data_IF_431918771261
#
_entry.id   IF_431918771261
#
_cell.length_a   1.000
_cell.length_b   1.000
_cell.length_c   1.000
_cell.angle_alpha   90.00
_cell.angle_beta   90.00
_cell.angle_gamma   90.00
#
_symmetry.space_group_name_H-M   'P 1'
#
loop_
_entity.id
_entity.type
_entity.pdbx_description
1 polymer ?
#
# COMPACT_ATOMS: atom_id res chain seq x y z
N UNK A 1 -26.15 15.94 -21.14
CA UNK A 1 -24.62 15.28 -21.01
C UNK A 1 -24.57 13.70 -21.42
N UNK A 2 -23.90 13.10 -22.41
CA UNK A 2 -24.24 11.70 -23.07
C UNK A 2 -23.53 11.04 -21.67
N UNK A 3 -24.14 9.84 -21.16
CA UNK A 3 -23.70 8.91 -20.25
C UNK A 3 -22.49 8.05 -20.86
N UNK A 4 -22.23 7.92 -21.46
CA UNK A 4 -21.24 7.21 -22.25
C UNK A 4 -19.92 8.33 -22.22
N UNK A 5 -20.25 9.20 -22.51
CA UNK A 5 -18.87 10.49 -22.50
C UNK A 5 -18.24 10.57 -20.98
N UNK A 6 -19.71 10.52 -20.25
CA UNK A 6 -18.67 10.60 -18.64
C UNK A 6 -18.02 9.66 -17.98
N UNK A 7 -18.91 8.59 -18.72
CA UNK A 7 -17.85 6.98 -18.31
C UNK A 7 -16.85 6.75 -18.91
N UNK A 8 -16.23 7.21 -20.00
CA UNK A 8 -15.37 7.08 -20.21
C UNK A 8 -13.77 8.32 -20.07
N UNK A 9 -14.77 9.25 -19.57
CA UNK A 9 -13.80 10.48 -19.05
C UNK A 9 -13.57 9.88 -17.43
N UNK A 10 -14.33 9.30 -17.07
CA UNK A 10 -14.14 8.55 -15.96
C UNK A 10 -12.95 7.30 -15.49
N UNK A 11 -12.52 6.53 -16.71
CA UNK A 11 -12.04 5.50 -16.90
C UNK A 11 -10.68 6.40 -17.58
N UNK A 12 -10.35 7.25 -18.32
CA UNK A 12 -9.78 8.16 -18.26
C UNK A 12 -8.58 8.82 -17.45
N UNK A 13 -9.78 9.09 -16.45
CA UNK A 13 -9.03 10.29 -15.10
C UNK A 13 -8.66 8.52 -14.37
N UNK A 14 -9.25 7.58 -13.88
CA UNK A 14 -8.51 6.50 -13.56
C UNK A 14 -7.35 5.90 -13.84
N UNK A 15 -7.02 5.69 -14.76
CA UNK A 15 -5.54 5.57 -15.67
C UNK A 15 -5.09 6.39 -15.44
N UNK A 16 -4.93 7.76 -15.59
CA UNK A 16 -3.98 8.90 -15.49
C UNK A 16 -3.58 8.43 -14.23
N UNK A 17 -4.78 8.49 -13.11
CA UNK A 17 -4.37 8.21 -11.11
C UNK A 17 -3.81 6.87 -11.08
N UNK A 18 -4.08 6.14 -11.81
CA UNK A 18 -3.07 4.32 -11.57
C UNK A 18 -1.93 4.89 -12.20
N UNK A 19 -1.33 5.84 -13.17
CA UNK A 19 -0.09 5.82 -13.80
C UNK A 19 0.79 6.77 -12.58
N UNK A 20 0.10 7.93 -11.90
CA UNK A 20 0.55 8.76 -11.39
C UNK A 20 0.71 8.15 -9.97
N UNK A 21 -0.51 7.46 -9.05
CA UNK A 21 -0.25 6.79 -7.76
C UNK A 21 0.63 5.57 -7.32
N UNK A 22 1.93 5.99 -7.99
CA UNK A 22 3.03 4.86 -7.87
C UNK A 22 4.36 4.68 -6.59
N UNK A 23 4.15 4.50 -5.77
CA UNK A 23 5.22 4.62 -4.95
C UNK A 23 5.87 3.36 -4.87
N UNK A 24 7.09 3.98 -4.02
CA UNK A 24 8.29 3.13 -3.85
C UNK A 24 8.49 2.72 -2.11
N UNK A 25 8.54 3.97 -1.54
CA UNK A 25 8.52 4.21 -0.13
C UNK A 25 7.15 3.87 0.56
N UNK A 26 6.97 3.39 1.69
CA UNK A 26 5.88 3.80 2.66
C UNK A 26 5.69 4.79 3.28
N UNK A 27 6.83 5.69 3.41
CA UNK A 27 6.53 6.76 4.22
C UNK A 27 5.36 7.86 2.64
N UNK A 28 5.76 7.72 1.67
CA UNK A 28 5.20 8.67 0.77
C UNK A 28 3.92 8.41 0.62
N UNK A 29 3.57 6.80 0.94
CA UNK A 29 1.85 6.37 0.64
C UNK A 29 1.37 7.07 2.02
N UNK A 30 2.11 7.01 2.82
CA UNK A 30 1.62 7.93 4.08
C UNK A 30 1.49 8.81 4.17
N UNK A 31 2.29 9.94 3.65
CA UNK A 31 2.06 11.03 3.50
C UNK A 31 1.35 11.41 2.30
N UNK A 32 1.10 11.03 0.98
CA UNK A 32 -0.18 11.07 0.45
C UNK A 32 -1.51 10.93 0.69
N UNK A 33 -1.93 9.57 1.50
CA UNK A 33 -2.89 9.40 2.07
C UNK A 33 -3.21 10.74 3.28
N UNK A 34 -2.15 11.65 3.94
CA UNK A 34 -2.73 12.15 5.29
C UNK A 34 -2.94 13.81 4.34
N UNK A 35 -2.16 13.93 3.47
CA UNK A 35 -1.91 15.41 2.85
C UNK A 35 -3.16 15.26 1.51
N UNK A 36 -3.47 14.08 0.91
CA UNK A 36 -4.51 14.17 0.25
C UNK A 36 -5.89 13.85 0.56
N UNK A 37 -6.39 12.73 1.21
CA UNK A 37 -7.94 12.47 1.79
C UNK A 37 -8.53 11.96 1.17
N UNK A 38 -7.68 10.72 0.38
CA UNK A 38 -8.30 10.34 -0.95
C UNK A 38 -9.20 9.64 -1.30
N UNK A 39 -10.28 9.45 -2.45
CA UNK A 39 -11.64 8.85 -2.55
C UNK A 39 -11.45 7.26 -2.59
N UNK A 40 -12.28 6.69 -1.78
CA UNK A 40 -12.60 5.43 -1.71
C UNK A 40 -12.18 4.89 -2.67
N UNK A 41 -12.19 5.08 -4.17
CA UNK A 41 -12.05 4.41 -5.35
C UNK A 41 -10.64 4.85 -6.12
N UNK A 42 -9.89 5.70 -5.59
CA UNK A 42 -8.80 6.03 -5.74
C UNK A 42 -7.50 4.56 -5.65
N UNK A 43 -7.02 4.22 -6.47
CA UNK A 43 -6.11 3.07 -6.41
C UNK A 43 -4.44 3.65 -6.42
N UNK A 44 -3.96 3.22 -5.31
CA UNK A 44 -2.47 3.03 -5.51
C UNK A 44 -1.67 1.70 -6.00
N UNK A 45 -0.75 1.86 -6.07
CA UNK A 45 0.43 0.92 -6.45
C UNK A 45 1.46 1.34 -5.89
N UNK A 46 1.92 0.44 -4.54
CA UNK A 46 2.95 0.05 -3.85
C UNK A 46 3.66 -0.69 -3.89
N UNK A 47 5.35 -0.53 -4.02
CA UNK A 47 6.32 -1.29 -4.33
C UNK A 47 7.68 -1.78 -3.27
N UNK A 48 7.17 -2.97 -2.49
CA UNK A 48 7.58 -3.20 -1.04
C UNK A 48 8.38 -4.93 -1.17
N UNK A 49 9.27 -4.76 -0.59
CA UNK A 49 9.71 -6.02 -0.34
C UNK A 49 9.11 -6.94 1.00
N UNK A 50 8.15 -7.99 0.46
CA UNK A 50 7.64 -8.98 1.34
C UNK A 50 8.27 -9.51 2.24
N UNK A 51 8.00 -9.05 3.41
CA UNK A 51 8.26 -10.26 4.81
C UNK A 51 8.10 -10.74 5.37
N UNK A 52 6.24 -11.27 5.55
CA UNK A 52 5.72 -11.87 5.39
C UNK A 52 4.14 -11.94 5.14
N UNK A 53 3.23 -12.54 4.58
CA UNK A 53 1.69 -12.54 4.05
C UNK A 53 0.87 -13.81 4.69
N UNK A 54 0.22 -13.36 5.48
CA UNK A 54 -0.82 -14.06 6.27
C UNK A 54 -2.26 -13.71 5.86
N UNK A 55 -2.75 -15.07 5.68
CA UNK A 55 -4.21 -15.31 5.60
C UNK A 55 -4.70 -15.20 6.75
N UNK A 56 -5.98 -13.79 6.79
CA UNK A 56 -6.52 -13.95 8.33
C UNK A 56 -8.06 -14.83 8.19
N UNK A 57 -7.55 -15.05 9.61
CA UNK A 57 -8.78 -16.20 9.79
C UNK A 57 -9.92 -16.01 9.62
N UNK A 58 -11.05 -16.86 9.06
CA UNK A 58 -12.69 -16.21 8.39
C UNK A 58 -12.39 -15.64 6.88
N UNK A 59 -11.18 -15.82 6.10
CA UNK A 59 -11.07 -15.91 4.79
C UNK A 59 -11.35 -14.04 4.50
N UNK A 60 -11.49 -13.49 5.31
CA UNK A 60 -12.13 -12.12 5.40
C UNK A 60 -10.52 -11.17 4.94
N UNK A 61 -9.34 -11.93 4.28
CA UNK A 61 -8.41 -10.79 3.67
C UNK A 61 -6.85 -11.98 3.79
N UNK A 62 -5.78 -10.88 3.44
CA UNK A 62 -4.67 -11.30 3.80
C UNK A 62 -4.08 -9.99 3.84
N UNK A 63 -3.19 -10.27 5.30
CA UNK A 63 -2.41 -9.14 6.16
C UNK A 63 -1.21 -9.21 5.00
N UNK A 64 -0.44 -8.18 5.03
CA UNK A 64 0.80 -8.03 4.35
C UNK A 64 1.66 -7.18 5.20
N UNK A 65 2.80 -7.70 5.72
CA UNK A 65 3.78 -6.89 5.74
C UNK A 65 5.14 -7.18 4.87
N UNK A 66 5.63 -5.57 4.68
CA UNK A 66 6.79 -5.20 4.13
C UNK A 66 7.38 -4.37 4.42
N UNK A 67 8.58 -3.87 4.12
CA UNK A 67 9.10 -2.73 3.49
C UNK A 67 9.60 -2.37 2.74
N UNK A 68 9.80 -0.65 2.48
CA UNK A 68 11.05 -0.51 1.36
C UNK A 68 11.53 -1.49 0.81
N UNK A 69 11.34 -1.65 -0.91
CA UNK A 69 12.27 -1.86 -2.02
C UNK A 69 14.03 -1.71 -1.31
N UNK A 70 13.98 -0.34 -1.56
CA UNK A 70 15.37 -0.18 -1.24
C UNK A 70 16.36 -0.28 -0.25
N UNK A 71 14.74 -0.60 1.14
CA UNK A 71 15.72 -1.47 2.08
C UNK A 71 16.20 -3.07 1.76
N UNK A 72 15.52 -3.79 1.38
CA UNK A 72 15.96 -4.82 1.20
C UNK A 72 17.28 -5.58 1.49
N UNK A 73 18.26 -4.98 0.90
CA UNK A 73 19.82 -5.50 1.29
C UNK A 73 20.32 -5.01 3.04
N UNK A 74 19.80 -3.95 3.33
CA UNK A 74 20.23 -3.40 4.79
C UNK A 74 19.07 -4.06 5.60
N UNK A 75 17.86 -4.88 5.39
CA UNK A 75 16.98 -5.24 5.99
C UNK A 75 17.46 -7.18 6.37
N UNK A 76 17.97 -7.98 5.78
CA UNK A 76 18.44 -9.18 5.93
C UNK A 76 19.16 -9.37 7.68
N UNK A 77 20.69 -8.36 7.69
CA UNK A 77 20.94 -8.13 8.93
C UNK A 77 20.42 -7.04 10.28
N UNK A 78 19.46 -6.70 9.77
CA UNK A 78 19.13 -5.59 10.20
C UNK A 78 17.85 -6.02 11.29
N UNK A 79 17.09 -7.04 10.63
CA UNK A 79 16.07 -7.49 10.83
C UNK A 79 15.94 -7.90 12.34
N UNK A 80 17.05 -8.37 12.78
CA UNK A 80 16.83 -9.02 14.35
C UNK A 80 17.27 -7.64 15.40
N UNK A 81 17.27 -6.58 14.83
CA UNK A 81 17.23 -5.18 15.37
C UNK A 81 16.19 -4.76 15.43
N UNK A 82 15.27 -4.60 14.20
CA UNK A 82 14.38 -3.93 14.09
C UNK A 82 13.18 -4.67 15.06
N UNK A 83 13.71 -6.16 15.42
CA UNK A 83 12.53 -6.74 16.78
C UNK A 83 12.44 -5.79 18.35
N UNK A 84 13.93 -5.43 18.32
CA UNK A 84 14.25 -4.84 19.46
C UNK A 84 13.51 -3.27 19.47
N UNK A 85 13.26 -2.96 18.33
CA UNK A 85 12.16 -1.17 18.08
C UNK A 85 11.27 -1.45 18.66
N UNK A 86 10.74 -0.19 19.61
CA UNK A 86 9.16 -0.53 19.89
C UNK A 86 8.49 -0.44 18.51
N UNK A 87 6.60 -0.67 19.12
CA UNK A 87 6.22 -0.93 18.01
C UNK A 87 5.84 -0.01 17.16
N UNK A 88 6.05 1.42 18.06
CA UNK A 88 5.76 3.00 17.46
C UNK A 88 6.89 3.70 16.40
N UNK A 89 8.19 2.94 17.01
CA UNK A 89 9.41 3.17 15.82
C UNK A 89 9.42 2.31 14.70
N UNK A 90 8.69 0.95 14.61
CA UNK A 90 8.78 -0.11 13.53
C UNK A 90 7.66 0.18 12.76
N UNK A 91 6.92 1.33 13.10
CA UNK A 91 6.30 2.08 11.97
C UNK A 91 6.59 2.97 10.57
N UNK A 92 7.87 3.45 10.90
CA UNK A 92 8.47 4.26 9.79
C UNK A 92 8.77 3.18 9.29
N UNK A 93 8.99 2.25 9.65
CA UNK A 93 10.27 1.33 8.24
C UNK A 93 8.69 -0.54 7.55
N UNK A 94 8.28 -0.73 8.41
CA UNK A 94 7.38 -1.55 8.11
C UNK A 94 5.65 -0.91 7.65
N UNK A 95 5.47 -0.87 6.52
CA UNK A 95 3.94 -1.17 6.19
C UNK A 95 3.31 -2.50 6.51
N UNK A 96 2.17 -2.13 7.48
CA UNK A 96 0.99 -3.13 6.96
C UNK A 96 -0.28 -3.12 6.30
N UNK A 97 -0.09 -3.63 5.63
CA UNK A 97 -1.65 -3.79 4.56
C UNK A 97 -2.55 -4.87 4.97
N UNK A 98 -3.43 -4.39 4.97
CA UNK A 98 -5.00 -5.39 5.28
C UNK A 98 -5.34 -5.53 3.47
N UNK A 99 -5.48 -6.77 2.57
CA UNK A 99 -6.61 -6.29 1.28
C UNK A 99 -7.56 -7.13 1.85
N UNK A 100 -8.85 -6.77 1.69
CA UNK A 100 -9.93 -7.10 1.80
C UNK A 100 -10.40 -8.44 0.53
N UNK A 101 -10.62 -9.63 0.76
CA UNK A 101 -11.11 -10.17 -0.50
C UNK A 101 -12.74 -9.21 -0.67
N UNK A 102 -12.99 -9.14 -2.23
CA UNK A 102 -14.20 -8.40 -2.25
C UNK A 102 -15.23 -9.43 -2.64
N UNK A 103 -16.27 -9.29 -1.51
CA UNK A 103 -17.74 -10.44 -1.87
C UNK A 103 -17.60 -10.11 -2.78
N UNK A 104 -17.77 -11.65 -3.96
CA UNK A 104 -18.42 -11.72 -5.05
C UNK A 104 -20.00 -11.22 -5.26
#
# INVERSE_FOLDING_TARGET
MNLLNTIQNDVLKQKEEEAQNHFERVVDVRDFIFETCPEPDVSVTLKLCCISAERLNGGHGTRFSGIDASQRTEFEPTFNTLADLTPLKKKHYIAQLRCGTAKR
#
